data_IF_095763477017
#
_entry.id   IF_095763477017
#
_cell.length_a   1.000
_cell.length_b   1.000
_cell.length_c   1.000
_cell.angle_alpha   90.00
_cell.angle_beta   90.00
_cell.angle_gamma   90.00
#
_symmetry.space_group_name_H-M   'P 1'
#
loop_
_entity.id
_entity.type
_entity.pdbx_description
1 polymer ?
#
# COMPACT_ATOMS: atom_id res chain seq x y z
N UNK A 1 -55.88 18.05 -25.54
CA UNK A 1 -54.82 18.72 -25.22
C UNK A 1 -54.16 19.23 -24.14
N UNK A 2 -53.74 18.15 -22.91
CA UNK A 2 -53.40 18.18 -21.31
C UNK A 2 -51.89 18.84 -20.98
N UNK A 3 -51.78 20.35 -21.14
CA UNK A 3 -50.25 20.41 -20.53
C UNK A 3 -50.07 20.02 -19.28
N UNK A 4 -48.85 19.23 -19.38
CA UNK A 4 -47.87 18.66 -18.83
C UNK A 4 -47.58 19.94 -17.44
N UNK A 5 -48.19 20.44 -17.06
CA UNK A 5 -47.26 21.58 -16.29
C UNK A 5 -46.29 20.97 -15.22
N UNK A 6 -44.92 21.23 -15.85
CA UNK A 6 -43.66 20.72 -15.17
C UNK A 6 -43.34 21.75 -14.15
N UNK A 7 -43.56 21.10 -12.88
CA UNK A 7 -43.56 21.93 -11.48
C UNK A 7 -41.72 21.74 -11.58
N UNK A 8 -40.98 23.41 -12.19
CA UNK A 8 -39.64 23.63 -11.98
C UNK A 8 -39.85 24.30 -10.73
N UNK A 9 -39.04 23.43 -9.75
CA UNK A 9 -38.75 23.12 -8.86
C UNK A 9 -37.29 24.54 -8.56
N UNK A 10 -38.14 25.64 -8.36
CA UNK A 10 -36.50 26.25 -8.03
C UNK A 10 -35.70 25.99 -6.81
N UNK A 11 -34.37 25.11 -7.38
CA UNK A 11 -33.70 24.60 -6.70
C UNK A 11 -32.81 25.47 -6.15
N UNK A 12 -32.82 26.11 -5.25
CA UNK A 12 -31.63 27.21 -4.46
C UNK A 12 -30.32 26.66 -4.88
N UNK A 13 -29.55 26.65 -5.38
CA UNK A 13 -28.47 26.33 -6.28
C UNK A 13 -27.54 27.27 -5.65
N UNK A 14 -26.40 26.78 -5.66
CA UNK A 14 -24.98 27.66 -4.76
C UNK A 14 -23.77 27.02 -5.39
N UNK A 15 -22.63 27.99 -4.94
CA UNK A 15 -21.24 27.85 -5.80
C UNK A 15 -20.62 27.31 -4.72
N UNK A 16 -19.96 26.46 -4.82
CA UNK A 16 -18.92 25.15 -3.93
C UNK A 16 -17.19 25.88 -4.55
N UNK A 17 -17.13 26.80 -4.00
CA UNK A 17 -15.18 26.72 -4.20
C UNK A 17 -14.44 26.74 -3.32
N UNK A 18 -12.85 26.09 -3.69
CA UNK A 18 -11.99 25.67 -2.69
C UNK A 18 -10.83 25.35 -3.40
N UNK A 19 -9.85 25.13 -3.11
CA UNK A 19 -8.56 25.15 -3.20
C UNK A 19 -7.79 23.56 -2.76
N UNK A 20 -6.89 22.66 -3.42
CA UNK A 20 -6.40 21.52 -3.51
C UNK A 20 -4.87 21.85 -3.36
N UNK A 21 -4.29 21.69 -2.46
CA UNK A 21 -3.01 21.73 -2.27
C UNK A 21 -2.05 20.52 -3.30
N UNK A 22 -1.81 20.78 -4.53
CA UNK A 22 -0.85 19.98 -5.48
C UNK A 22 0.59 20.25 -5.00
N UNK A 23 1.50 19.30 -4.99
CA UNK A 23 2.76 19.87 -4.46
C UNK A 23 3.46 20.04 -5.94
N UNK A 24 4.49 20.94 -6.14
CA UNK A 24 4.38 21.42 -7.24
C UNK A 24 5.43 20.49 -8.27
N UNK A 25 5.88 19.50 -7.90
CA UNK A 25 6.38 17.99 -8.35
C UNK A 25 5.52 17.27 -9.37
N UNK A 26 4.03 17.54 -9.35
CA UNK A 26 3.01 16.69 -9.95
C UNK A 26 2.26 18.03 -10.84
N UNK A 27 1.93 17.48 -11.88
CA UNK A 27 1.04 18.31 -12.82
C UNK A 27 -0.78 18.50 -12.32
N UNK A 28 -0.39 19.60 -12.24
CA UNK A 28 -2.26 19.80 -11.65
C UNK A 28 -2.95 19.56 -12.32
N UNK A 29 -2.69 19.25 -13.38
CA UNK A 29 -3.99 19.52 -14.48
C UNK A 29 -4.56 17.29 -14.64
N UNK A 30 -3.46 16.82 -13.87
CA UNK A 30 -3.86 15.46 -13.72
C UNK A 30 -5.26 15.61 -12.55
N UNK A 31 -5.19 16.42 -11.70
CA UNK A 31 -6.35 16.19 -10.26
C UNK A 31 -7.56 16.78 -11.13
N UNK A 32 -8.67 15.54 -10.77
CA UNK A 32 -10.03 15.57 -11.46
C UNK A 32 -10.55 15.72 -9.83
N UNK A 33 -11.77 17.04 -9.60
CA UNK A 33 -12.60 17.17 -8.38
C UNK A 33 -13.99 16.44 -8.94
N UNK A 34 -14.21 15.27 -8.04
CA UNK A 34 -15.48 14.61 -8.15
C UNK A 34 -16.88 15.41 -6.53
N UNK A 35 -17.65 15.70 -6.98
CA UNK A 35 -18.83 16.10 -6.32
C UNK A 35 -19.88 15.39 -6.10
N UNK A 36 -20.40 14.14 -5.39
CA UNK A 36 -21.68 13.31 -5.38
C UNK A 36 -22.61 14.35 -4.44
N UNK A 37 -23.66 14.94 -5.45
CA UNK A 37 -24.74 15.65 -5.03
C UNK A 37 -25.75 14.79 -4.13
N UNK A 38 -26.52 15.75 -3.31
CA UNK A 38 -27.58 14.99 -2.09
C UNK A 38 -29.16 14.68 -3.41
N UNK A 39 -29.04 14.86 -4.93
CA UNK A 39 -29.89 14.62 -5.63
C UNK A 39 -29.74 13.28 -6.29
N UNK A 40 -28.13 12.56 -6.15
CA UNK A 40 -27.37 11.76 -6.59
C UNK A 40 -26.44 11.91 -8.11
N UNK A 41 -26.66 13.12 -8.54
CA UNK A 41 -25.74 13.47 -9.60
C UNK A 41 -24.09 13.38 -8.93
N UNK A 42 -23.28 12.92 -10.02
CA UNK A 42 -21.99 13.14 -10.28
C UNK A 42 -21.52 14.24 -10.89
N UNK A 43 -20.86 15.75 -10.31
CA UNK A 43 -20.38 16.82 -10.97
C UNK A 43 -19.06 16.20 -11.02
N UNK A 44 -18.40 16.70 -11.96
CA UNK A 44 -16.98 16.63 -12.20
C UNK A 44 -15.82 18.24 -12.57
N UNK A 45 -15.40 18.64 -12.22
CA UNK A 45 -14.28 19.56 -12.47
C UNK A 45 -13.11 19.15 -12.63
N UNK A 46 -11.95 20.35 -12.82
CA UNK A 46 -10.63 19.94 -13.15
C UNK A 46 -10.38 21.31 -12.30
N UNK A 47 -8.79 21.00 -11.85
CA UNK A 47 -8.01 21.61 -11.02
C UNK A 47 -7.19 22.65 -12.16
N UNK A 48 -7.40 24.31 -11.31
CA UNK A 48 -6.41 25.03 -12.16
C UNK A 48 -4.45 25.12 -11.75
N UNK A 49 -4.32 25.91 -12.46
CA UNK A 49 -2.79 25.74 -12.16
C UNK A 49 -2.26 26.02 -10.18
N UNK A 50 -3.14 26.58 -10.23
CA UNK A 50 -3.39 27.05 -8.35
C UNK A 50 -3.92 26.11 -7.68
N UNK A 51 -4.11 24.94 -8.50
CA UNK A 51 -4.83 24.01 -7.42
C UNK A 51 -6.65 24.69 -6.88
N UNK A 52 -7.23 25.94 -7.48
CA UNK A 52 -8.09 26.50 -7.13
C UNK A 52 -9.50 25.10 -7.86
N UNK A 53 -10.42 25.16 -7.77
CA UNK A 53 -11.77 24.30 -8.49
C UNK A 53 -12.95 25.09 -7.73
N UNK A 54 -14.49 24.72 -8.99
CA UNK A 54 -15.23 25.77 -8.31
C UNK A 54 -16.22 24.68 -8.90
N UNK A 55 -18.17 24.84 -8.46
CA UNK A 55 -19.03 24.15 -8.89
C UNK A 55 -19.87 24.89 -8.51
N UNK A 56 -20.79 25.24 -9.69
CA UNK A 56 -21.99 25.75 -10.23
C UNK A 56 -22.86 24.87 -10.10
N UNK A 57 -24.23 25.69 -9.73
CA UNK A 57 -25.89 24.65 -9.19
C UNK A 57 -25.53 23.89 -8.65
N UNK A 58 -24.94 23.86 -7.70
CA UNK A 58 -25.46 22.90 -6.59
C UNK A 58 -26.07 23.21 -6.06
N UNK A 59 -27.06 21.86 -5.73
CA UNK A 59 -28.21 21.47 -4.89
C UNK A 59 -27.93 22.00 -3.38
N UNK A 60 -28.81 22.64 -2.35
CA UNK A 60 -28.86 22.71 -1.14
C UNK A 60 -28.80 21.63 -0.52
N UNK A 61 -27.87 21.10 0.79
CA UNK A 61 -28.16 20.02 1.18
C UNK A 61 -26.92 19.33 1.99
N UNK A 62 -26.87 18.13 1.90
CA UNK A 62 -24.90 17.39 2.25
C UNK A 62 -24.51 17.05 1.30
N UNK A 63 -23.30 16.81 0.51
CA UNK A 63 -22.51 16.57 -0.61
C UNK A 63 -21.11 15.82 -0.29
N UNK A 64 -20.79 14.76 -1.03
CA UNK A 64 -19.54 14.45 -0.92
C UNK A 64 -18.50 14.59 -1.91
N UNK A 65 -17.63 15.48 -1.44
CA UNK A 65 -16.68 16.08 -2.28
C UNK A 65 -15.29 15.00 -2.19
N UNK A 66 -14.49 14.31 -3.33
CA UNK A 66 -13.81 13.39 -3.95
C UNK A 66 -12.88 13.80 -4.95
N UNK A 67 -11.82 14.44 -3.95
CA UNK A 67 -10.65 14.62 -5.41
C UNK A 67 -9.71 13.63 -5.38
N UNK A 68 -9.75 13.06 -6.83
CA UNK A 68 -8.73 12.34 -7.19
C UNK A 68 -7.28 12.87 -8.11
N UNK A 69 -6.59 12.32 -7.91
CA UNK A 69 -5.33 12.50 -8.81
C UNK A 69 -4.44 10.94 -8.55
N UNK A 70 -3.64 10.58 -9.72
CA UNK A 70 -2.86 9.21 -9.60
C UNK A 70 -1.94 9.22 -8.81
N UNK A 71 -1.56 10.33 -8.08
CA UNK A 71 -0.09 10.39 -7.55
C UNK A 71 -0.12 10.90 -6.18
N UNK A 72 -1.43 10.97 -5.54
CA UNK A 72 -1.63 11.72 -4.31
C UNK A 72 -3.24 11.46 -3.69
N UNK A 73 -3.09 10.81 -2.75
CA UNK A 73 -4.45 10.65 -2.24
C UNK A 73 -4.79 11.39 -1.20
N UNK A 74 -6.16 11.45 -1.39
CA UNK A 74 -6.87 13.22 -1.02
C UNK A 74 -7.85 12.44 0.36
N UNK A 75 -8.39 12.94 1.40
CA UNK A 75 -9.34 12.87 1.99
C UNK A 75 -10.87 13.36 1.45
N UNK A 76 -11.66 12.35 1.45
CA UNK A 76 -13.14 12.81 1.06
C UNK A 76 -13.60 13.91 2.28
N UNK A 77 -14.43 15.08 1.93
CA UNK A 77 -14.71 15.60 2.32
C UNK A 77 -16.36 15.72 2.18
N UNK A 78 -16.95 15.39 3.45
CA UNK A 78 -18.68 15.85 3.27
C UNK A 78 -19.16 17.37 3.75
N UNK A 79 -19.21 18.21 2.80
CA UNK A 79 -20.01 19.22 2.64
C UNK A 79 -21.59 19.53 2.88
N UNK A 80 -21.93 20.74 3.64
CA UNK A 80 -22.97 20.81 4.03
C UNK A 80 -23.97 22.62 3.06
N UNK A 81 -24.18 22.36 2.25
CA UNK A 81 -24.64 23.88 1.56
C UNK A 81 -25.50 24.22 2.19
N UNK A 82 -25.78 25.64 2.38
CA UNK A 82 -27.01 25.60 3.36
C UNK A 82 -27.88 26.51 1.99
N UNK A 83 -29.19 26.59 2.16
CA UNK A 83 -30.19 26.77 1.37
C UNK A 83 -29.79 28.63 0.87
N UNK A 84 -28.95 29.28 1.30
CA UNK A 84 -28.35 30.44 0.60
C UNK A 84 -26.83 30.33 -0.42
N UNK A 85 -26.98 28.86 -0.76
CA UNK A 85 -25.64 28.22 -1.75
C UNK A 85 -24.83 28.85 -1.40
N UNK A 86 -24.37 28.68 0.20
CA UNK A 86 -23.10 28.71 0.94
C UNK A 86 -22.73 27.94 1.45
N UNK A 87 -21.36 26.84 1.64
CA UNK A 87 -21.13 26.09 2.63
C UNK A 87 -20.96 26.63 3.44
N UNK A 88 -21.57 25.91 4.71
CA UNK A 88 -21.78 25.98 6.14
C UNK A 88 -20.68 25.27 6.92
N UNK A 89 -20.93 23.80 6.43
CA UNK A 89 -20.27 23.32 7.12
C UNK A 89 -19.18 22.18 6.24
N UNK A 90 -17.71 21.84 6.61
CA UNK A 90 -16.90 20.86 5.80
C UNK A 90 -16.33 19.67 6.50
N UNK A 91 -16.51 18.76 6.24
CA UNK A 91 -16.11 17.96 7.62
C UNK A 91 -15.64 16.95 6.94
N UNK A 92 -14.83 16.19 7.39
CA UNK A 92 -13.52 15.07 6.42
C UNK A 92 -15.25 13.79 6.91
N UNK A 93 -14.56 12.64 5.75
CA UNK A 93 -15.61 11.92 5.91
C UNK A 93 -15.64 10.78 7.05
N UNK A 94 -14.34 10.40 7.20
CA UNK A 94 -13.71 9.56 8.05
C UNK A 94 -14.11 10.15 9.63
N UNK A 95 -13.81 11.51 10.01
CA UNK A 95 -14.16 11.76 11.49
C UNK A 95 -15.18 13.06 11.15
N UNK A 96 -16.18 13.09 11.70
CA UNK A 96 -17.10 14.04 11.69
C UNK A 96 -16.87 15.43 12.36
N UNK A 97 -16.07 14.95 13.54
CA UNK A 97 -15.74 15.88 14.49
C UNK A 97 -14.43 16.95 13.94
N UNK A 98 -13.87 16.39 12.56
CA UNK A 98 -12.50 17.18 11.99
C UNK A 98 -13.46 18.53 10.93
N UNK A 99 -14.02 19.04 11.28
CA UNK A 99 -14.39 20.81 10.53
C UNK A 99 -13.46 21.18 10.10
N UNK A 100 -13.16 21.87 8.66
CA UNK A 100 -12.31 22.24 7.47
C UNK A 100 -12.94 23.51 7.56
N UNK A 101 -11.69 24.37 7.93
CA UNK A 101 -11.86 25.75 7.70
C UNK A 101 -11.91 26.38 5.87
N UNK A 102 -13.15 27.30 6.01
CA UNK A 102 -13.74 27.83 5.00
C UNK A 102 -12.90 28.93 4.94
N UNK A 103 -12.03 29.16 3.84
CA UNK A 103 -12.51 28.65 2.12
C UNK A 103 -11.79 27.11 2.46
N UNK A 104 -12.31 25.88 1.51
CA UNK A 104 -11.90 25.03 1.64
C UNK A 104 -10.30 24.43 1.29
N UNK A 105 -9.64 24.17 1.74
CA UNK A 105 -8.09 23.83 1.37
C UNK A 105 -7.51 22.37 1.93
N UNK A 106 -7.65 21.32 0.56
CA UNK A 106 -7.92 20.32 0.92
C UNK A 106 -6.19 20.00 0.96
N UNK A 107 -5.81 19.69 1.71
CA UNK A 107 -4.24 18.53 1.81
C UNK A 107 -4.22 17.62 1.04
N UNK A 108 -2.92 16.58 1.07
CA UNK A 108 -2.94 15.36 0.51
C UNK A 108 -2.74 14.63 1.72
N UNK A 109 -3.55 13.73 1.80
CA UNK A 109 -3.19 12.70 3.24
C UNK A 109 -1.68 12.05 3.61
N UNK A 110 -1.48 11.46 1.51
CA UNK A 110 -0.51 10.81 1.28
C UNK A 110 0.14 10.85 -0.01
N UNK A 111 1.29 10.89 -0.44
CA UNK A 111 2.03 10.48 -1.81
C UNK A 111 1.92 9.45 -1.79
N UNK A 112 1.02 9.22 -2.81
CA UNK A 112 0.53 7.81 -3.29
C UNK A 112 2.18 7.04 -3.64
N UNK A 113 2.90 6.48 -2.93
CA UNK A 113 3.73 5.44 -3.79
C UNK A 113 3.23 4.24 -4.19
N UNK A 114 2.98 4.01 -5.07
CA UNK A 114 2.46 2.93 -5.62
C UNK A 114 4.01 1.72 -6.22
N UNK A 115 4.68 2.67 -5.79
CA UNK A 115 6.10 1.58 -5.80
C UNK A 115 6.60 1.16 -4.53
N UNK A 116 6.30 0.38 -4.11
CA UNK A 116 6.92 -0.36 -2.43
C UNK A 116 8.42 -0.39 -2.75
N UNK A 117 9.48 0.31 -2.33
CA UNK A 117 11.07 0.11 -2.63
C UNK A 117 11.17 -0.63 -2.31
N UNK A 118 11.99 -1.82 -3.14
CA UNK A 118 12.68 -3.06 -3.17
C UNK A 118 13.53 -2.73 -1.78
N UNK A 119 13.48 -3.27 -0.47
CA UNK A 119 14.06 -3.46 0.43
C UNK A 119 15.66 -3.69 0.12
N UNK A 120 16.66 -2.52 0.13
CA UNK A 120 18.04 -2.89 0.17
C UNK A 120 18.82 -4.17 0.82
N UNK A 121 19.63 -4.53 -0.01
CA UNK A 121 20.12 -6.19 0.81
C UNK A 121 20.85 -5.28 1.80
N UNK A 122 20.05 -5.58 2.91
CA UNK A 122 21.13 -5.46 4.48
C UNK A 122 21.82 -6.71 4.74
N UNK A 123 23.59 -6.21 4.22
CA UNK A 123 24.75 -6.77 4.66
C UNK A 123 24.11 -7.44 5.97
N UNK A 124 24.02 -6.46 7.01
CA UNK A 124 24.25 -6.66 7.88
C UNK A 124 22.65 -7.78 8.55
N UNK A 125 21.78 -7.48 8.08
CA UNK A 125 20.58 -8.23 8.16
C UNK A 125 20.89 -9.64 7.20
N UNK A 126 21.94 -9.93 6.74
CA UNK A 126 22.08 -10.98 6.47
C UNK A 126 22.83 -11.85 7.10
N UNK A 127 24.17 -11.26 7.45
CA UNK A 127 24.93 -11.89 8.64
C UNK A 127 24.07 -12.41 9.63
N UNK A 128 23.49 -11.86 9.66
CA UNK A 128 22.55 -12.65 11.33
C UNK A 128 21.70 -13.37 10.89
N UNK A 129 21.13 -13.69 9.75
CA UNK A 129 20.12 -14.36 8.94
C UNK A 129 20.81 -15.84 9.70
N UNK A 130 19.84 -17.07 9.67
CA UNK A 130 20.47 -17.98 10.01
C UNK A 130 21.90 -18.64 8.71
N UNK A 131 20.86 -18.23 7.48
CA UNK A 131 21.85 -19.16 6.22
C UNK A 131 23.89 -17.89 6.55
N UNK A 132 23.46 -16.79 6.97
CA UNK A 132 24.96 -16.01 7.33
C UNK A 132 25.41 -16.30 8.04
N UNK A 133 24.94 -16.63 9.36
CA UNK A 133 25.79 -17.20 10.39
C UNK A 133 26.29 -18.59 10.00
N UNK A 134 25.85 -19.53 8.99
CA UNK A 134 26.44 -20.78 8.96
C UNK A 134 27.18 -20.89 8.12
N UNK A 135 27.25 -19.77 7.41
CA UNK A 135 28.43 -19.35 5.98
C UNK A 135 29.80 -18.26 7.10
N UNK A 136 29.73 -17.64 8.14
CA UNK A 136 30.48 -17.30 8.98
C UNK A 136 31.11 -18.09 9.81
N UNK A 137 30.18 -19.22 9.96
CA UNK A 137 30.50 -20.39 11.05
C UNK A 137 31.65 -21.48 10.43
N UNK A 138 30.93 -22.07 9.43
CA UNK A 138 32.01 -22.38 8.02
C UNK A 138 33.11 -22.04 8.01
N UNK A 139 33.48 -20.44 7.40
CA UNK A 139 34.58 -20.00 7.05
C UNK A 139 35.36 -20.18 8.56
N UNK A 140 35.03 -19.81 10.10
CA UNK A 140 35.34 -19.79 10.91
C UNK A 140 35.98 -21.06 11.03
N UNK A 141 35.25 -22.21 11.26
CA UNK A 141 35.35 -23.62 11.24
C UNK A 141 36.80 -23.95 10.26
N UNK A 142 36.90 -24.06 9.09
CA UNK A 142 37.77 -23.46 8.09
C UNK A 142 39.32 -23.18 8.66
N UNK A 143 39.17 -22.33 9.56
CA UNK A 143 40.47 -21.28 10.00
C UNK A 143 41.12 -21.99 10.98
N UNK A 144 40.06 -22.50 12.06
CA UNK A 144 40.22 -22.85 13.71
C UNK A 144 40.63 -24.07 13.60
N UNK A 145 39.53 -24.76 12.76
CA UNK A 145 40.15 -26.86 12.47
C UNK A 145 41.42 -27.13 12.44
N UNK A 146 42.04 -26.61 11.53
CA UNK A 146 43.54 -26.88 10.86
C UNK A 146 44.50 -26.33 12.02
N UNK A 147 44.03 -25.00 12.98
CA UNK A 147 44.87 -25.02 14.13
C UNK A 147 44.93 -25.43 15.27
N UNK A 148 43.86 -26.49 15.42
CA UNK A 148 43.42 -27.87 16.18
C UNK A 148 44.06 -29.18 15.59
N UNK A 149 45.30 -29.39 15.68
CA UNK A 149 46.07 -30.49 15.10
C UNK A 149 45.21 -31.87 14.86
N UNK A 150 44.94 -31.97 13.83
CA UNK A 150 44.81 -33.15 13.27
C UNK A 150 45.47 -34.47 13.39
N UNK A 151 45.50 -35.82 13.90
CA UNK A 151 46.43 -36.49 13.35
C UNK A 151 46.16 -36.99 11.73
N UNK A 152 46.94 -37.48 10.87
CA UNK A 152 46.44 -37.72 9.80
C UNK A 152 45.80 -39.29 9.48
N UNK A 153 45.32 -39.91 10.48
CA UNK A 153 43.99 -40.81 10.29
C UNK A 153 42.86 -40.06 10.03
N UNK A 154 42.55 -39.17 10.70
CA UNK A 154 41.24 -38.30 10.97
C UNK A 154 40.76 -37.75 9.42
N UNK A 155 41.95 -37.52 9.11
CA UNK A 155 41.62 -36.55 7.88
C UNK A 155 41.36 -37.43 6.53
N UNK A 156 41.65 -39.02 6.88
CA UNK A 156 41.70 -40.07 5.57
C UNK A 156 39.93 -40.60 6.00
N UNK A 157 39.42 -40.52 7.16
CA UNK A 157 37.90 -40.59 7.81
C UNK A 157 37.20 -39.06 7.33
N UNK A 158 37.59 -37.80 7.46
CA UNK A 158 36.70 -37.01 6.78
C UNK A 158 36.72 -37.56 5.46
N UNK A 159 37.73 -37.50 4.47
CA UNK A 159 38.30 -37.94 3.29
C UNK A 159 36.77 -38.65 2.65
N UNK A 160 36.81 -40.00 3.42
CA UNK A 160 35.79 -41.28 3.29
C UNK A 160 34.24 -40.55 3.19
N UNK A 161 34.53 -39.80 4.42
CA UNK A 161 32.93 -39.37 4.70
C UNK A 161 32.20 -38.11 3.52
N UNK A 162 33.29 -37.67 3.09
CA UNK A 162 33.05 -36.29 1.85
C UNK A 162 33.14 -37.31 0.52
N UNK A 163 33.82 -38.50 0.30
CA UNK A 163 33.41 -38.95 -0.54
C UNK A 163 32.43 -39.84 -0.85
N UNK A 164 31.70 -40.45 0.24
CA UNK A 164 30.73 -40.54 0.34
C UNK A 164 29.33 -39.90 0.49
N UNK A 165 29.47 -38.87 0.97
CA UNK A 165 28.12 -37.78 1.49
C UNK A 165 28.78 -36.83 0.64
N UNK A 166 28.36 -36.41 -0.53
CA UNK A 166 29.16 -35.34 -1.17
C UNK A 166 28.97 -33.80 -0.52
N UNK A 167 29.67 -33.20 -0.43
CA UNK A 167 30.51 -31.61 -0.46
C UNK A 167 29.65 -31.22 1.22
N UNK A 168 30.26 -29.73 1.60
CA UNK A 168 29.46 -29.35 2.49
C UNK A 168 28.21 -28.31 2.19
N UNK A 169 27.33 -29.82 2.99
CA UNK A 169 25.41 -28.77 1.78
C UNK A 169 24.70 -29.97 2.45
N UNK A 170 25.20 -31.27 2.32
CA UNK A 170 24.33 -32.34 2.58
C UNK A 170 23.64 -32.79 4.38
N UNK A 171 24.49 -31.92 5.20
CA UNK A 171 24.53 -32.23 6.80
C UNK A 171 23.03 -31.49 7.08
N UNK A 172 22.00 -31.28 6.72
CA UNK A 172 20.54 -30.83 6.98
C UNK A 172 19.72 -30.88 6.32
N UNK A 173 19.11 -32.15 6.04
CA UNK A 173 18.04 -32.87 5.51
C UNK A 173 17.76 -34.09 5.25
N UNK A 174 17.88 -34.99 6.26
CA UNK A 174 17.82 -36.25 6.12
C UNK A 174 16.63 -37.00 7.81
N UNK A 175 15.95 -36.41 7.78
CA UNK A 175 14.26 -36.65 8.18
C UNK A 175 13.40 -37.71 7.83
N UNK A 176 13.49 -38.61 7.73
CA UNK A 176 12.22 -39.69 7.88
C UNK A 176 11.77 -39.57 6.78
N UNK A 177 11.96 -41.01 5.92
CA UNK A 177 11.05 -41.68 5.28
C UNK A 177 11.56 -42.99 5.07
N UNK A 178 11.32 -44.36 5.43
CA UNK A 178 11.67 -45.44 5.74
C UNK A 178 10.82 -46.64 6.41
N UNK A 179 9.81 -46.22 6.87
CA UNK A 179 8.47 -47.74 7.57
C UNK A 179 8.18 -48.10 6.86
N UNK A 180 8.92 -48.77 5.59
CA UNK A 180 7.52 -49.75 5.04
C UNK A 180 7.18 -51.19 5.63
N UNK A 181 6.12 -51.09 6.01
CA UNK A 181 5.93 -52.77 6.72
C UNK A 181 5.70 -53.89 5.38
N UNK A 182 6.53 -54.15 6.10
CA UNK A 182 6.44 -56.11 5.45
C UNK A 182 5.11 -57.03 4.83
N UNK A 183 4.87 -57.18 3.97
CA UNK A 183 3.81 -57.83 2.86
C UNK A 183 4.01 -59.25 3.77
N UNK A 184 2.95 -60.56 4.36
CA UNK A 184 3.40 -61.60 4.19
C UNK A 184 3.32 -62.96 2.77
N UNK A 185 4.83 -63.39 3.18
CA UNK A 185 5.19 -64.12 1.58
C UNK A 185 4.28 -65.12 1.92
N UNK A 186 2.95 -65.38 0.49
CA UNK A 186 2.28 -66.81 0.12
C UNK A 186 3.71 -67.96 0.06
N UNK A 187 3.53 -69.21 -0.02
CA UNK A 187 4.33 -69.56 -0.01
C UNK A 187 3.47 -70.81 -1.17
N UNK A 188 3.32 -71.70 -2.46
CA UNK A 188 3.28 -72.69 -2.59
C UNK A 188 2.99 -72.27 -4.86
#
# INVERSE_FOLDING_TARGET
MLGLLGLVSGHESGVIRGRVFVPANINHSTTTIILHTSTGEELRTFVNAEGAFAFHDVPSGVHLLQPFNLHLVYPEVRLEVNRKGVVSRAALSHNRNMVLNIPLALRPAMEAGYYEKRKPFDVWSFIKSPYGLMIVFSLFAIIVFPRLKMDPEDYKEMQETMKVGGGPGGAAGGGAIGGGQQAPRLRQ
#
